data_IF_501010502869
#
_entry.id   IF_501010502869
#
_cell.length_a   1.000
_cell.length_b   1.000
_cell.length_c   1.000
_cell.angle_alpha   90.00
_cell.angle_beta   90.00
_cell.angle_gamma   90.00
#
_symmetry.space_group_name_H-M   'P 1'
#
loop_
_entity.id
_entity.type
_entity.pdbx_description
1 polymer ?
#
# COMPACT_ATOMS: atom_id res chain seq x y z
N UNK A 1 -38.55 -21.77 13.26
CA UNK A 1 -38.69 -21.04 11.92
C UNK A 1 -39.01 -19.83 11.61
N UNK A 2 -37.78 -18.66 11.77
CA UNK A 2 -37.99 -18.23 11.72
C UNK A 2 -37.76 -16.93 10.32
N UNK A 3 -38.09 -15.79 9.86
CA UNK A 3 -37.91 -15.43 8.55
C UNK A 3 -37.04 -14.18 8.16
N UNK A 4 -35.90 -14.74 7.68
CA UNK A 4 -34.80 -13.91 7.40
C UNK A 4 -35.49 -12.43 6.81
N UNK A 5 -35.72 -11.24 7.09
CA UNK A 5 -35.67 -10.44 6.03
C UNK A 5 -34.89 -9.21 6.71
N UNK A 6 -33.91 -8.71 5.80
CA UNK A 6 -32.70 -7.59 5.75
C UNK A 6 -31.54 -7.51 5.63
N UNK A 7 -31.36 -7.63 4.08
CA UNK A 7 -30.20 -7.42 3.45
C UNK A 7 -30.46 -6.51 2.05
N UNK A 8 -31.52 -5.29 1.91
CA UNK A 8 -31.75 -4.72 0.66
C UNK A 8 -31.37 -3.16 1.47
N UNK A 9 -31.82 -2.85 2.02
CA UNK A 9 -31.19 -1.73 2.27
C UNK A 9 -29.71 -0.72 2.36
N UNK A 10 -28.91 -1.70 3.20
CA UNK A 10 -26.97 -1.63 2.60
C UNK A 10 -26.67 -1.31 1.27
N UNK A 11 -27.64 -1.69 -0.12
CA UNK A 11 -26.85 -1.55 -1.14
C UNK A 11 -27.36 -0.23 -1.80
N UNK A 12 -28.37 0.44 -1.16
CA UNK A 12 -29.17 1.61 -1.92
C UNK A 12 -27.70 3.08 -1.07
N UNK A 13 -27.47 2.74 -0.22
CA UNK A 13 -26.70 3.65 0.37
C UNK A 13 -25.19 3.80 -0.37
N UNK A 14 -24.89 2.55 -1.20
CA UNK A 14 -23.00 3.09 -1.96
C UNK A 14 -23.19 3.29 -3.29
N UNK A 15 -24.89 3.61 -3.62
CA UNK A 15 -24.56 4.56 -4.85
C UNK A 15 -25.02 5.16 -5.02
N UNK A 16 -25.29 6.35 -3.98
CA UNK A 16 -26.13 7.44 -3.66
C UNK A 16 -24.54 8.76 -3.44
N UNK A 17 -23.19 7.97 -2.72
CA UNK A 17 -21.92 9.15 -2.99
C UNK A 17 -21.77 9.37 -3.80
N UNK A 18 -22.20 9.50 -5.04
CA UNK A 18 -21.62 9.42 -6.86
C UNK A 18 -22.40 11.05 -7.56
N UNK A 19 -23.30 11.57 -6.41
CA UNK A 19 -23.70 12.46 -6.78
C UNK A 19 -23.23 14.21 -6.82
N UNK A 20 -22.31 14.18 -8.01
CA UNK A 20 -22.15 15.17 -8.87
C UNK A 20 -22.38 16.68 -7.37
N UNK A 21 -21.61 16.91 -6.92
CA UNK A 21 -21.71 18.48 -6.68
C UNK A 21 -20.14 18.78 -7.27
N UNK A 22 -21.13 19.26 -8.53
CA UNK A 22 -20.14 20.34 -9.39
C UNK A 22 -19.54 21.55 -8.37
N UNK A 23 -18.78 21.50 -7.52
CA UNK A 23 -18.16 22.44 -6.50
C UNK A 23 -17.12 23.06 -8.05
N UNK A 24 -17.43 24.64 -7.90
CA UNK A 24 -16.75 25.12 -8.91
C UNK A 24 -15.04 24.36 -8.42
N UNK A 25 -14.54 23.67 -9.39
CA UNK A 25 -13.44 23.42 -8.91
C UNK A 25 -12.01 24.88 -9.43
N UNK A 26 -11.02 24.76 -8.38
CA UNK A 26 -9.95 25.97 -8.69
C UNK A 26 -8.71 24.62 -9.41
N UNK A 27 -8.29 25.38 -10.56
CA UNK A 27 -7.28 24.72 -11.58
C UNK A 27 -6.24 25.72 -10.94
N UNK A 28 -5.14 24.84 -11.42
CA UNK A 28 -3.76 25.08 -10.91
C UNK A 28 -3.02 25.36 -12.63
N UNK A 29 -2.92 26.62 -12.60
CA UNK A 29 -2.27 27.42 -13.82
C UNK A 29 -1.83 28.62 -13.94
N UNK A 30 -0.87 29.23 -14.89
CA UNK A 30 -0.51 30.22 -15.23
C UNK A 30 -1.82 31.61 -15.08
N UNK A 31 -2.90 31.43 -15.53
CA UNK A 31 -4.22 31.94 -15.28
C UNK A 31 -4.87 31.80 -14.62
N UNK A 32 -4.69 31.31 -12.99
CA UNK A 32 -5.08 31.12 -12.00
C UNK A 32 -4.50 32.09 -11.11
N UNK A 33 -5.98 33.05 -10.82
CA UNK A 33 -5.77 34.14 -9.76
C UNK A 33 -4.82 34.04 -8.46
N UNK A 34 -4.75 32.17 -8.01
CA UNK A 34 -3.77 32.11 -6.92
C UNK A 34 -2.44 31.58 -7.15
N UNK A 35 -2.12 31.68 -8.60
CA UNK A 35 -0.68 31.40 -8.69
C UNK A 35 -0.15 32.46 -9.61
N UNK A 36 1.52 32.78 -9.38
CA UNK A 36 1.96 33.54 -9.68
C UNK A 36 2.95 32.82 -10.17
N UNK A 37 3.25 32.61 -11.59
CA UNK A 37 4.44 32.58 -12.57
C UNK A 37 5.69 33.04 -12.17
N UNK A 38 7.04 31.91 -12.34
CA UNK A 38 7.95 33.11 -12.62
C UNK A 38 8.47 31.81 -13.61
N UNK A 39 9.77 32.11 -13.84
CA UNK A 39 10.04 31.96 -14.80
C UNK A 39 10.26 30.21 -15.54
N UNK A 40 10.34 29.58 -14.91
CA UNK A 40 10.09 27.75 -15.20
C UNK A 40 9.45 27.56 -13.83
N UNK A 41 9.19 28.21 -12.75
CA UNK A 41 8.33 27.65 -11.63
C UNK A 41 6.56 28.41 -11.81
N UNK A 42 5.64 27.51 -10.93
CA UNK A 42 4.80 28.07 -10.71
C UNK A 42 4.42 28.26 -8.98
N UNK A 43 4.01 29.37 -8.67
CA UNK A 43 4.23 29.37 -6.89
C UNK A 43 2.24 29.36 -6.92
N UNK A 44 1.40 28.66 -6.41
CA UNK A 44 0.45 28.85 -5.76
C UNK A 44 -0.14 28.45 -4.57
N UNK A 45 -1.01 29.68 -4.31
CA UNK A 45 -1.45 29.52 -2.85
C UNK A 45 -2.34 29.82 -2.80
N UNK A 46 -3.26 28.68 -1.95
CA UNK A 46 -4.82 28.80 -1.89
C UNK A 46 -5.41 29.15 -0.32
N UNK A 47 -4.43 29.91 0.33
CA UNK A 47 -5.19 30.22 2.27
C UNK A 47 -6.17 30.98 1.65
N UNK A 48 -6.89 30.39 3.04
CA UNK A 48 -9.20 31.01 2.59
C UNK A 48 -9.27 30.39 1.87
N UNK A 49 -9.30 29.06 1.01
CA UNK A 49 -9.83 28.89 0.10
C UNK A 49 -10.12 27.56 0.29
N UNK A 50 -11.52 26.88 0.56
CA UNK A 50 -12.18 25.99 0.83
C UNK A 50 -12.59 25.02 -0.36
N UNK A 51 -12.31 25.45 -1.46
CA UNK A 51 -12.85 24.74 -2.94
C UNK A 51 -11.46 23.54 -2.70
N UNK A 52 -11.90 22.67 -3.63
CA UNK A 52 -11.39 21.75 -4.55
C UNK A 52 -10.15 22.25 -5.61
N UNK A 53 -9.31 22.01 -5.05
CA UNK A 53 -8.04 22.45 -6.13
C UNK A 53 -7.73 20.95 -6.96
N UNK A 54 -7.78 21.50 -8.45
CA UNK A 54 -7.05 20.35 -9.39
C UNK A 54 -6.18 20.95 -10.27
N UNK A 55 -5.13 20.30 -10.36
CA UNK A 55 -4.00 19.72 -10.73
C UNK A 55 -4.13 19.26 -11.48
N UNK A 56 -4.38 20.00 -13.46
CA UNK A 56 -4.12 18.95 -14.68
C UNK A 56 -3.14 18.84 -15.49
N UNK A 57 -3.36 18.52 -16.66
CA UNK A 57 -2.20 18.05 -17.45
C UNK A 57 -1.98 19.91 -17.62
N UNK A 58 -0.67 20.27 -17.93
CA UNK A 58 0.60 21.62 -18.48
C UNK A 58 -0.07 20.95 -20.16
N UNK A 59 -0.95 21.38 -20.97
CA UNK A 59 -1.09 21.20 -22.17
C UNK A 59 -0.62 22.44 -23.30
N UNK A 60 -0.79 23.69 -22.69
CA UNK A 60 -0.48 24.83 -23.20
C UNK A 60 0.81 24.88 -23.97
N UNK A 61 1.34 25.69 -25.03
CA UNK A 61 2.71 25.81 -25.05
C UNK A 61 3.40 26.94 -24.31
N UNK A 62 2.51 28.07 -23.25
CA UNK A 62 3.20 28.22 -21.96
C UNK A 62 3.97 27.79 -21.33
N UNK A 63 3.03 26.85 -21.13
CA UNK A 63 3.45 25.43 -19.81
C UNK A 63 3.96 24.56 -20.19
N UNK A 64 4.71 24.50 -21.23
CA UNK A 64 6.02 23.62 -21.64
C UNK A 64 7.40 23.88 -21.05
N UNK A 65 6.95 25.09 -20.17
CA UNK A 65 8.41 25.81 -19.76
C UNK A 65 8.22 25.47 -18.07
N UNK A 66 7.49 25.37 -17.68
CA UNK A 66 7.22 24.90 -15.84
C UNK A 66 8.14 24.04 -15.86
N UNK A 67 8.51 23.65 -14.99
CA UNK A 67 9.56 22.37 -14.87
C UNK A 67 8.77 22.16 -12.87
N UNK A 68 8.52 22.85 -12.54
CA UNK A 68 8.72 23.05 -10.95
C UNK A 68 6.94 23.74 -10.60
N UNK A 69 6.62 22.76 -9.38
CA UNK A 69 5.22 24.04 -9.20
C UNK A 69 5.09 23.75 -7.61
N UNK A 70 4.97 24.64 -7.17
CA UNK A 70 5.02 24.77 -5.04
C UNK A 70 2.93 25.25 -5.23
N UNK A 71 2.47 24.03 -4.38
CA UNK A 71 1.17 24.30 -4.26
C UNK A 71 1.01 24.45 -2.26
N UNK A 72 0.33 25.46 -2.18
CA UNK A 72 0.51 25.48 -0.70
C UNK A 72 -0.63 26.19 0.08
N UNK A 73 -1.20 25.50 1.33
CA UNK A 73 -2.59 25.66 1.71
C UNK A 73 -3.72 25.32 1.18
N UNK A 74 -3.90 23.62 0.76
CA UNK A 74 -4.67 23.28 0.17
C UNK A 74 -5.44 22.47 0.77
N UNK A 75 -6.41 22.65 1.19
CA UNK A 75 -7.54 21.55 1.75
C UNK A 75 -7.74 20.32 1.47
N UNK A 76 -8.02 20.22 -0.26
CA UNK A 76 -8.25 19.16 -1.16
C UNK A 76 -7.72 19.20 -2.59
N UNK A 77 -6.35 18.89 -2.82
CA UNK A 77 -6.14 18.75 -3.92
C UNK A 77 -5.76 17.39 -5.05
N UNK A 78 -6.68 17.57 -5.68
CA UNK A 78 -6.94 16.36 -7.13
C UNK A 78 -5.71 16.87 -8.10
N UNK A 79 -4.83 15.59 -7.84
CA UNK A 79 -3.65 15.41 -9.01
C UNK A 79 -3.85 14.70 -10.00
N UNK A 80 -4.48 15.33 -11.28
CA UNK A 80 -5.09 14.57 -11.86
C UNK A 80 -4.11 14.52 -13.75
N UNK A 81 -3.80 12.96 -14.59
CA UNK A 81 -3.26 13.26 -15.51
C UNK A 81 -1.67 12.81 -15.41
N UNK A 82 -0.73 12.69 -16.29
CA UNK A 82 0.83 13.01 -15.89
C UNK A 82 1.06 14.14 -15.73
N UNK A 83 1.39 14.05 -14.27
CA UNK A 83 2.31 15.93 -14.47
C UNK A 83 3.82 15.16 -14.14
N UNK A 84 4.39 15.37 -15.51
CA UNK A 84 5.75 15.28 -15.37
C UNK A 84 7.16 16.67 -15.11
N UNK A 85 6.55 17.52 -13.69
CA UNK A 85 7.14 18.37 -13.42
C UNK A 85 7.52 17.93 -11.88
N UNK A 86 8.74 19.11 -11.33
CA UNK A 86 8.86 18.81 -9.84
C UNK A 86 8.08 19.35 -8.96
N UNK A 87 7.49 18.55 -7.99
CA UNK A 87 6.31 19.20 -7.63
C UNK A 87 6.68 19.34 -5.63
N UNK A 88 5.81 20.57 -5.14
CA UNK A 88 6.22 20.95 -3.92
C UNK A 88 4.95 21.21 -3.29
N UNK A 89 4.55 20.43 -2.01
CA UNK A 89 3.32 20.23 -1.49
C UNK A 89 3.94 20.67 -0.36
N UNK A 90 3.29 22.09 0.35
CA UNK A 90 3.03 22.50 1.62
C UNK A 90 1.74 22.93 2.17
N UNK A 91 1.43 22.02 3.44
CA UNK A 91 0.39 22.13 4.31
C UNK A 91 -0.99 21.69 3.40
N UNK A 92 -0.46 20.62 2.74
CA UNK A 92 -1.87 20.03 1.65
C UNK A 92 -2.64 19.03 2.60
N UNK A 93 -3.81 19.15 3.02
CA UNK A 93 -4.23 18.44 3.83
C UNK A 93 -4.91 16.96 3.68
N UNK A 94 -5.45 17.32 2.29
CA UNK A 94 -5.53 15.86 1.57
C UNK A 94 -5.58 16.13 0.19
N UNK A 95 -4.54 15.47 -0.24
CA UNK A 95 -4.10 15.29 -1.45
C UNK A 95 -4.30 13.50 -2.65
N UNK A 96 -4.97 13.81 -3.48
CA UNK A 96 -5.21 12.65 -4.19
C UNK A 96 -4.85 12.37 -5.45
N UNK A 97 -3.64 11.42 -5.72
CA UNK A 97 -2.66 11.26 -6.78
C UNK A 97 -3.57 10.53 -7.75
N UNK A 98 -4.73 10.82 -8.75
CA UNK A 98 -4.64 9.71 -9.75
C UNK A 98 -3.31 9.16 -10.70
N UNK A 99 -3.71 7.78 -10.48
CA UNK A 99 -3.08 7.05 -11.50
C UNK A 99 -2.23 7.81 -12.78
N UNK A 100 -1.33 8.30 -12.72
CA UNK A 100 -1.03 9.02 -13.91
C UNK A 100 -0.29 8.39 -15.11
N UNK A 101 -0.51 8.65 -16.29
CA UNK A 101 -0.10 8.11 -17.44
C UNK A 101 1.81 8.34 -17.46
N UNK A 102 2.14 7.34 -18.42
CA UNK A 102 3.24 7.67 -18.55
C UNK A 102 4.38 9.19 -18.40
N UNK A 103 5.23 9.74 -17.89
CA UNK A 103 6.48 10.19 -17.89
C UNK A 103 7.60 9.94 -18.77
N UNK A 104 8.25 11.08 -18.94
CA UNK A 104 9.23 10.34 -19.94
C UNK A 104 10.19 9.85 -19.03
N UNK A 105 11.23 8.94 -19.53
CA UNK A 105 11.91 8.02 -18.95
C UNK A 105 13.04 8.63 -18.25
N UNK A 106 13.76 9.70 -18.93
CA UNK A 106 15.35 10.93 -18.41
C UNK A 106 14.49 11.11 -17.49
N UNK A 107 13.23 11.92 -17.55
CA UNK A 107 13.12 13.08 -16.43
C UNK A 107 12.99 12.62 -14.92
N UNK A 108 14.49 13.82 -14.07
CA UNK A 108 14.07 13.24 -12.34
C UNK A 108 13.21 14.45 -12.19
N UNK A 109 12.38 13.52 -11.94
CA UNK A 109 10.80 13.79 -11.26
C UNK A 109 10.89 14.02 -9.37
N UNK A 110 10.85 14.80 -8.67
CA UNK A 110 10.94 14.68 -7.25
C UNK A 110 9.67 15.23 -6.96
N UNK A 111 9.52 15.02 -5.99
CA UNK A 111 7.85 15.19 -4.50
C UNK A 111 8.59 15.77 -3.63
N UNK A 112 8.25 16.80 -2.81
CA UNK A 112 8.96 17.31 -1.62
C UNK A 112 7.54 17.48 -1.01
N UNK A 113 7.27 17.47 0.02
CA UNK A 113 6.00 17.34 0.74
C UNK A 113 6.47 17.50 2.32
N UNK A 114 5.67 19.40 2.98
CA UNK A 114 6.08 19.62 4.06
C UNK A 114 4.07 19.11 4.44
N UNK A 115 4.10 18.87 5.98
CA UNK A 115 2.80 19.24 6.43
C UNK A 115 2.15 18.57 5.48
N UNK A 116 2.15 17.79 4.82
CA UNK A 116 0.95 16.98 3.48
C UNK A 116 0.67 15.82 3.79
N UNK A 117 -0.61 15.62 3.00
CA UNK A 117 -1.02 14.09 3.87
C UNK A 117 -1.90 13.76 1.88
N UNK A 118 -1.19 12.49 1.06
CA UNK A 118 -1.64 12.20 0.15
C UNK A 118 -2.01 10.64 0.27
N UNK A 119 -2.54 10.23 -0.80
CA UNK A 119 -3.25 8.95 -0.87
C UNK A 119 -1.97 7.69 -1.60
N UNK A 120 -0.80 8.37 -2.75
CA UNK A 120 0.38 7.94 -2.61
C UNK A 120 0.73 8.78 -3.19
N UNK A 121 1.93 7.80 -3.26
CA UNK A 121 3.40 9.05 -4.52
C UNK A 121 3.48 7.87 -5.73
N UNK A 122 3.53 9.13 -6.56
CA UNK A 122 3.56 8.51 -8.35
C UNK A 122 4.10 7.59 -8.69
N UNK A 123 4.84 7.10 -9.12
CA UNK A 123 5.84 5.91 -9.67
C UNK A 123 7.08 6.02 -10.23
N UNK A 124 6.72 7.62 -10.74
CA UNK A 124 7.99 7.34 -11.42
C UNK A 124 8.92 8.72 -10.85
N UNK A 125 8.58 9.13 -9.43
CA UNK A 125 9.49 10.20 -8.66
C UNK A 125 11.09 9.69 -8.46
N UNK A 126 11.33 10.28 -9.04
CA UNK A 126 13.04 9.31 -8.41
C UNK A 126 13.76 10.00 -7.29
N UNK A 127 13.20 11.58 -6.46
CA UNK A 127 13.33 11.91 -5.49
C UNK A 127 12.34 12.30 -4.87
N UNK A 128 12.34 11.66 -3.60
CA UNK A 128 11.21 12.06 -2.60
C UNK A 128 11.48 12.75 -0.93
N UNK A 129 11.37 13.43 -0.72
CA UNK A 129 11.45 14.10 0.53
C UNK A 129 10.45 14.24 1.05
N UNK A 130 9.75 14.15 2.31
CA UNK A 130 8.96 14.14 2.77
C UNK A 130 9.29 14.95 4.75
N UNK A 131 8.57 15.19 5.40
CA UNK A 131 8.93 15.98 6.35
C UNK A 131 7.00 16.42 6.77
N UNK A 132 7.13 15.79 7.97
CA UNK A 132 5.72 16.34 9.24
C UNK A 132 4.72 16.19 8.43
N UNK A 133 5.07 14.38 7.31
CA UNK A 133 4.04 14.32 5.86
C UNK A 133 3.39 13.08 6.39
N UNK A 134 2.49 12.76 5.76
CA UNK A 134 1.77 11.19 5.24
C UNK A 134 1.57 10.76 4.24
N UNK A 135 1.56 9.87 3.64
CA UNK A 135 1.33 8.72 2.22
C UNK A 135 1.00 7.15 2.61
N UNK A 136 -0.19 6.79 1.92
CA UNK A 136 -0.31 5.35 1.91
C UNK A 136 0.04 4.39 1.19
N UNK A 137 0.92 5.13 0.37
CA UNK A 137 1.81 4.13 -0.83
C UNK A 137 3.25 5.02 -1.41
N UNK A 138 4.06 4.29 -1.52
CA UNK A 138 5.24 4.58 -2.54
C UNK A 138 5.55 2.87 -3.06
N UNK A 139 5.25 2.95 -4.11
CA UNK A 139 5.44 2.16 -5.47
C UNK A 139 6.46 2.53 -6.18
N UNK A 140 7.43 2.33 -6.32
CA UNK A 140 8.29 2.85 -7.61
C UNK A 140 9.00 1.75 -8.75
N UNK A 141 8.53 2.41 -9.94
CA UNK A 141 8.83 2.07 -11.48
C UNK A 141 10.09 2.01 -11.23
N UNK A 142 10.71 3.36 -11.12
CA UNK A 142 12.04 3.47 -11.51
C UNK A 142 13.20 3.60 -10.41
N UNK A 143 14.46 3.09 -10.97
CA UNK A 143 15.48 3.56 -9.87
C UNK A 143 15.56 4.91 -9.14
N UNK A 144 15.06 5.01 -7.81
CA UNK A 144 15.43 6.01 -7.45
C UNK A 144 16.97 6.55 -6.91
N UNK A 145 16.87 7.89 -6.61
CA UNK A 145 18.11 8.82 -6.60
C UNK A 145 18.18 8.68 -5.20
N UNK A 146 17.36 9.57 -4.69
CA UNK A 146 17.07 10.07 -2.77
C UNK A 146 15.48 9.95 -2.53
N UNK A 147 15.87 9.49 -0.97
CA UNK A 147 14.60 9.22 -0.21
C UNK A 147 14.94 10.07 0.94
N UNK A 148 14.04 10.66 1.13
CA UNK A 148 14.25 11.15 2.68
C UNK A 148 13.17 11.25 3.17
N UNK A 149 13.01 10.68 4.44
CA UNK A 149 12.00 10.97 5.16
C UNK A 149 11.98 11.05 6.56
N UNK A 150 11.17 12.35 7.23
CA UNK A 150 11.62 12.49 8.53
C UNK A 150 10.29 13.16 9.34
N UNK A 151 10.53 12.63 10.35
CA UNK A 151 8.54 12.77 11.70
C UNK A 151 7.63 12.21 10.31
N UNK A 152 7.59 11.66 9.75
CA UNK A 152 6.25 11.03 8.67
C UNK A 152 5.85 9.99 8.99
N UNK A 153 4.83 9.85 8.08
CA UNK A 153 4.29 8.21 8.28
C UNK A 153 4.07 7.90 6.91
N UNK A 154 4.48 6.62 6.76
CA UNK A 154 4.52 5.80 5.17
C UNK A 154 3.39 4.68 5.23
N UNK A 155 2.61 4.78 4.86
CA UNK A 155 2.20 2.64 4.59
C UNK A 155 2.90 1.93 4.12
N UNK A 156 2.78 1.87 3.02
CA UNK A 156 3.57 0.32 2.55
C UNK A 156 4.49 1.24 1.88
N UNK A 157 5.66 0.51 1.74
CA UNK A 157 7.31 0.75 0.67
C UNK A 157 6.99 -0.59 -0.26
N UNK A 158 6.67 -0.31 -1.46
CA UNK A 158 7.18 -1.23 -2.84
C UNK A 158 8.47 -1.08 -4.48
N UNK A 159 9.26 -1.37 -3.54
CA UNK A 159 10.34 -0.60 -4.88
C UNK A 159 11.13 -2.16 -5.13
N UNK A 160 10.30 -2.39 -6.75
CA UNK A 160 11.10 -3.46 -6.94
C UNK A 160 12.20 -3.57 -7.95
N UNK A 161 12.79 -2.49 -8.44
CA UNK A 161 14.32 -1.98 -8.97
C UNK A 161 14.91 -1.73 -8.10
N UNK A 162 16.00 -1.60 -8.16
CA UNK A 162 17.24 -1.54 -7.94
C UNK A 162 17.54 0.05 -7.80
N UNK A 163 18.44 0.43 -6.57
CA UNK A 163 18.49 2.01 -6.68
C UNK A 163 19.34 2.17 -8.05
N UNK A 164 19.02 3.56 -7.80
CA UNK A 164 20.46 4.76 -9.20
C UNK A 164 21.72 4.39 -8.23
N UNK A 165 22.42 4.38 -8.78
CA UNK A 165 24.23 4.93 -7.91
C UNK A 165 24.56 5.47 -7.38
N UNK A 166 24.50 5.23 -5.56
CA UNK A 166 25.51 5.69 -4.85
C UNK A 166 23.52 6.71 -4.57
N UNK A 167 22.79 5.87 -4.42
CA UNK A 167 21.48 6.48 -3.84
C UNK A 167 21.65 6.48 -2.46
N UNK A 168 21.07 7.94 -1.69
CA UNK A 168 20.99 8.10 -0.26
C UNK A 168 19.00 7.87 -0.03
N UNK A 169 18.68 6.57 1.61
CA UNK A 169 17.87 6.68 1.83
C UNK A 169 17.86 6.45 3.21
N UNK A 170 17.45 7.94 3.19
CA UNK A 170 17.30 8.43 5.29
C UNK A 170 16.01 8.41 5.33
N UNK A 171 15.51 7.20 6.61
CA UNK A 171 14.20 6.98 7.04
C UNK A 171 14.66 7.78 8.77
N UNK A 172 13.62 8.75 9.23
CA UNK A 172 13.97 9.40 10.48
C UNK A 172 13.20 9.52 11.26
N UNK A 173 12.71 8.79 12.36
CA UNK A 173 12.10 9.47 13.19
C UNK A 173 10.26 9.35 12.91
N UNK A 174 10.23 8.36 11.87
CA UNK A 174 9.07 7.91 10.66
C UNK A 174 8.26 6.79 11.87
N UNK A 175 6.92 6.38 10.91
CA UNK A 175 6.56 5.11 11.13
C UNK A 175 5.82 4.56 9.54
N UNK A 176 6.40 3.35 9.14
CA UNK A 176 6.50 3.01 8.10
C UNK A 176 5.42 1.53 8.64
N UNK A 177 4.03 1.36 7.67
CA UNK A 177 2.97 0.06 8.45
C UNK A 177 4.32 -1.11 7.50
N UNK A 178 4.03 -1.22 6.38
CA UNK A 178 4.76 -2.34 5.60
C UNK A 178 5.62 -1.99 4.87
N UNK A 179 7.07 -2.76 4.94
CA UNK A 179 7.88 -2.63 3.73
C UNK A 179 7.81 -3.78 3.31
N UNK A 180 7.57 -4.10 2.03
CA UNK A 180 7.43 -4.96 1.13
C UNK A 180 8.49 -5.38 0.45
N UNK A 181 9.18 -4.51 -0.54
CA UNK A 181 9.81 -4.80 -1.03
C UNK A 181 10.69 -3.42 -1.40
N UNK A 182 12.01 -3.33 -0.99
CA UNK A 182 13.05 -2.08 -1.09
C UNK A 182 14.27 -3.11 -1.49
N UNK A 183 15.00 -2.63 -3.16
CA UNK A 183 16.29 -3.14 -3.32
C UNK A 183 17.07 -2.05 -3.20
N UNK A 184 18.28 -2.43 -2.47
CA UNK A 184 19.39 -1.28 -2.29
C UNK A 184 20.54 -2.16 -2.55
N UNK A 185 21.62 -1.23 -3.66
CA UNK A 185 22.57 -1.18 -4.19
C UNK A 185 23.34 -0.60 -5.15
N UNK A 186 24.57 -0.63 -5.49
CA UNK A 186 25.45 0.16 -6.55
C UNK A 186 25.97 1.44 -5.69
N UNK A 187 26.38 0.70 -4.65
CA UNK A 187 27.22 2.07 -3.43
C UNK A 187 25.81 2.89 -2.62
N UNK A 188 24.57 2.30 -2.46
CA UNK A 188 23.26 3.30 -2.23
C UNK A 188 23.63 3.33 -0.58
N UNK A 189 23.29 3.99 0.17
CA UNK A 189 23.28 4.04 1.43
C UNK A 189 21.89 3.96 2.20
N UNK A 190 21.26 3.40 2.79
CA UNK A 190 20.27 3.03 4.26
C UNK A 190 20.81 3.84 5.19
N UNK A 191 19.83 4.31 5.79
CA UNK A 191 20.07 5.00 6.77
C UNK A 191 18.50 5.05 7.56
N UNK A 192 18.19 4.13 9.01
CA UNK A 192 16.46 3.47 9.93
C UNK A 192 17.32 4.33 10.98
N UNK A 193 16.34 5.52 11.31
CA UNK A 193 16.67 5.68 12.74
C UNK A 193 15.68 6.21 13.76
N UNK A 194 15.11 5.88 14.65
CA UNK A 194 14.17 6.36 15.47
C UNK A 194 12.91 5.88 14.97
N UNK A 195 13.02 4.96 14.25
CA UNK A 195 11.34 4.84 13.55
C UNK A 195 10.76 3.50 13.98
N UNK A 196 9.44 3.29 13.82
CA UNK A 196 8.68 2.04 13.94
C UNK A 196 7.96 1.30 12.57
N UNK A 197 8.61 0.32 12.48
CA UNK A 197 8.31 -0.69 11.34
C UNK A 197 7.28 -1.82 11.76
N UNK A 198 5.59 -1.65 11.33
CA UNK A 198 4.72 -2.01 11.71
C UNK A 198 4.82 -3.94 11.11
N UNK A 199 5.20 -4.04 9.85
CA UNK A 199 5.22 -5.27 9.22
C UNK A 199 7.05 -5.14 8.08
N UNK A 200 7.57 -6.53 8.28
CA UNK A 200 8.68 -7.15 7.37
C UNK A 200 8.10 -7.77 6.54
N UNK A 201 7.77 -7.65 5.18
CA UNK A 201 7.59 -9.29 4.73
C UNK A 201 8.47 -9.85 4.18
N UNK A 202 8.41 -11.10 3.96
CA UNK A 202 9.47 -12.30 2.95
C UNK A 202 10.00 -11.20 1.72
N UNK A 203 11.45 -11.37 1.69
CA UNK A 203 12.07 -10.58 1.02
C UNK A 203 12.39 -9.41 0.76
N UNK A 204 11.65 -8.66 1.75
CA UNK A 204 11.17 -7.20 2.08
C UNK A 204 12.56 -6.24 1.62
N UNK A 205 13.25 -6.40 2.30
CA UNK A 205 15.17 -5.58 2.01
C UNK A 205 16.28 -6.84 1.63
N UNK A 206 16.51 -6.19 0.21
CA UNK A 206 17.30 -6.89 -0.37
C UNK A 206 18.44 -5.84 -0.70
N UNK A 207 20.10 -6.25 0.35
CA UNK A 207 21.08 -5.05 -0.29
C UNK A 207 22.34 -5.98 -0.72
N UNK A 208 22.73 -5.09 -1.66
CA UNK A 208 23.80 -5.75 -2.42
C UNK A 208 24.49 -4.83 -3.04
N UNK A 209 25.95 -4.98 -3.01
CA UNK A 209 27.02 -3.97 -2.84
C UNK A 209 26.26 -2.50 -2.33
N UNK A 210 25.90 -2.46 -0.96
CA UNK A 210 25.64 -1.36 -0.12
C UNK A 210 25.72 -1.15 1.40
N UNK A 211 25.33 -0.26 2.03
CA UNK A 211 25.20 -0.04 3.51
C UNK A 211 23.92 0.52 4.02
N UNK A 212 23.58 -0.41 4.68
CA UNK A 212 22.53 0.20 5.70
C UNK A 212 22.94 0.20 6.78
N UNK A 213 22.36 1.15 8.02
CA UNK A 213 22.41 1.22 9.00
C UNK A 213 20.86 1.40 9.99
N UNK A 214 19.86 0.42 10.63
CA UNK A 214 19.03 0.56 10.98
C UNK A 214 19.11 0.80 12.76
N UNK A 215 18.78 2.04 13.47
CA UNK A 215 19.43 2.05 14.73
C UNK A 215 17.97 2.10 15.13
N UNK A 216 17.99 1.92 16.72
CA UNK A 216 16.50 2.19 17.58
C UNK A 216 15.38 2.12 17.12
N UNK A 217 15.44 1.15 16.46
CA UNK A 217 14.47 0.92 15.39
C UNK A 217 13.06 -0.21 16.34
N UNK A 218 11.92 0.04 16.29
CA UNK A 218 10.93 -0.75 16.97
C UNK A 218 10.32 -1.68 15.44
N UNK A 219 10.37 -2.93 15.67
CA UNK A 219 9.92 -3.67 14.54
C UNK A 219 8.40 -4.76 15.19
N UNK A 220 7.65 -4.46 15.24
CA UNK A 220 6.47 -5.28 15.81
C UNK A 220 6.17 -6.60 14.62
N UNK A 221 6.49 -6.61 13.54
CA UNK A 221 6.58 -8.10 12.66
C UNK A 221 7.24 -8.81 12.16
N UNK A 222 7.39 -9.68 12.12
CA UNK A 222 8.96 -10.11 10.81
C UNK A 222 8.48 -11.31 10.23
N UNK A 223 8.66 -11.19 8.94
CA UNK A 223 8.39 -12.52 7.73
C UNK A 223 9.58 -13.24 8.25
N UNK A 224 9.68 -14.91 7.51
CA UNK A 224 11.07 -15.22 6.94
C UNK A 224 11.77 -14.78 6.29
N UNK A 225 12.99 -14.76 6.24
CA UNK A 225 13.99 -13.95 5.37
C UNK A 225 13.65 -13.01 5.10
N UNK A 226 13.29 -11.55 5.43
CA UNK A 226 12.92 -10.63 5.49
C UNK A 226 13.95 -9.73 5.22
N UNK A 227 15.31 -10.12 5.19
CA UNK A 227 16.42 -8.94 5.20
C UNK A 227 17.52 -10.15 4.42
N UNK A 228 17.60 -9.83 3.20
CA UNK A 228 18.51 -10.45 2.27
C UNK A 228 19.61 -10.12 2.10
N UNK A 229 21.04 -10.73 2.50
CA UNK A 229 22.21 -9.88 1.88
C UNK A 229 22.77 -10.72 1.02
N UNK A 230 23.19 -9.42 -0.14
CA UNK A 230 24.25 -10.01 -1.21
C UNK A 230 25.46 -9.66 -1.40
N UNK A 231 26.38 -9.59 -2.06
CA UNK A 231 27.64 -9.62 -1.91
C UNK A 231 28.12 -8.33 -1.99
N UNK A 232 29.27 -8.00 -1.38
CA UNK A 232 29.78 -6.71 -0.35
C UNK A 232 28.98 -5.34 0.49
N UNK A 233 27.52 -6.42 1.30
CA UNK A 233 26.75 -5.41 2.08
C UNK A 233 27.09 -5.29 3.09
N UNK A 234 27.28 -4.08 3.49
CA UNK A 234 27.25 -4.30 4.74
C UNK A 234 26.59 -3.44 5.95
N UNK A 235 25.87 -4.21 6.83
CA UNK A 235 24.46 -4.40 7.68
C UNK A 235 25.00 -3.85 9.10
N UNK A 236 24.60 -2.87 9.65
CA UNK A 236 25.07 -2.31 11.05
C UNK A 236 23.40 -2.26 11.79
N UNK A 237 23.24 -3.15 12.55
CA UNK A 237 21.99 -3.08 13.18
C UNK A 237 22.57 -2.79 14.75
N UNK A 238 21.97 -1.60 15.74
CA UNK A 238 21.81 -1.27 16.54
C UNK A 238 20.40 -0.90 17.13
N UNK A 239 20.71 -1.46 18.97
CA UNK A 239 19.42 -1.03 19.22
C UNK A 239 17.99 -1.34 18.77
N UNK A 240 17.91 -2.61 17.96
CA UNK A 240 16.44 -2.96 17.79
C UNK A 240 15.62 -3.25 18.86
N UNK A 241 14.46 -3.14 18.84
CA UNK A 241 13.56 -3.80 19.67
C UNK A 241 12.38 -4.45 18.67
N UNK A 242 12.43 -6.03 19.20
CA UNK A 242 11.93 -6.62 18.09
C UNK A 242 12.61 -7.83 17.50
N UNK A 243 11.88 -8.71 16.02
CA UNK A 243 12.91 -9.57 16.19
C UNK A 243 13.22 -9.65 14.42
N UNK A 244 14.57 -9.68 13.59
CA UNK A 244 14.55 -9.41 12.11
C UNK A 244 15.32 -10.72 11.82
N UNK A 245 15.18 -11.58 10.56
CA UNK A 245 15.50 -12.38 10.04
C UNK A 245 15.74 -12.13 8.92
N UNK A 246 17.06 -13.05 8.59
CA UNK A 246 18.37 -12.91 7.81
C UNK A 246 18.46 -13.95 7.02
N UNK A 247 19.02 -13.97 5.65
CA UNK A 247 18.85 -14.70 4.41
C UNK A 247 20.07 -14.17 3.88
N UNK A 248 21.10 -15.26 3.41
CA UNK A 248 22.23 -15.32 3.03
C UNK A 248 21.96 -14.95 1.31
N UNK A 249 22.51 -14.94 0.39
CA UNK A 249 22.44 -14.32 -0.91
C UNK A 249 21.93 -15.23 -1.41
N UNK A 250 20.93 -14.81 -2.26
CA UNK A 250 20.55 -16.48 -3.31
C UNK A 250 21.45 -16.84 -3.77
N UNK A 251 22.33 -17.78 -3.64
CA UNK A 251 22.68 -19.11 -4.49
C UNK A 251 21.98 -18.76 -5.68
N UNK A 252 22.54 -17.87 -6.91
CA UNK A 252 22.14 -18.57 -8.22
C UNK A 252 22.43 -19.72 -8.14
N UNK A 253 20.96 -20.23 -8.83
CA UNK A 253 21.80 -21.74 -9.42
C UNK A 253 22.09 -21.78 -10.69
N UNK A 254 23.75 -22.02 -9.96
CA UNK A 254 24.59 -21.92 -11.50
C UNK A 254 24.38 -23.12 -12.31
N UNK A 255 23.60 -22.76 -13.92
CA UNK A 255 23.20 -23.75 -14.36
C UNK A 255 24.18 -24.75 -14.44
N UNK A 256 23.48 -25.88 -14.41
CA UNK A 256 24.82 -26.88 -14.21
C UNK A 256 25.97 -26.68 -14.48
N UNK A 257 27.30 -26.74 -14.53
CA UNK A 257 28.67 -27.03 -14.58
C UNK A 257 28.92 -28.29 -15.69
N UNK A 258 28.50 -27.72 -16.71
CA UNK A 258 28.84 -28.94 -17.77
C UNK A 258 30.54 -29.28 -17.55
N UNK A 259 30.19 -30.46 -17.13
CA UNK A 259 31.54 -30.92 -16.96
C UNK A 259 31.93 -31.74 -17.92
N UNK A 260 32.96 -30.89 -18.68
CA UNK A 260 33.78 -31.09 -19.65
C UNK A 260 34.31 -32.49 -19.97
N UNK A 261 33.28 -33.27 -20.61
CA UNK A 261 33.54 -34.75 -21.26
C UNK A 261 34.80 -34.95 -21.65
N UNK A 262 35.38 -36.01 -21.54
CA UNK A 262 36.89 -35.96 -21.85
C UNK A 262 36.29 -36.94 -23.26
N UNK A 263 36.84 -36.16 -24.37
CA UNK A 263 36.82 -36.35 -25.93
C UNK A 263 36.59 -38.36 -25.73
N UNK A 264 35.54 -38.40 -26.72
CA UNK A 264 35.07 -39.89 -26.52
C UNK A 264 33.96 -40.69 -26.04
N UNK A 265 33.51 -40.07 -24.89
CA UNK A 265 32.06 -40.33 -24.44
C UNK A 265 31.13 -39.92 -25.04
N UNK A 266 30.30 -41.09 -25.74
CA UNK A 266 29.07 -40.40 -26.46
C UNK A 266 27.56 -40.49 -25.61
N UNK A 267 26.89 -39.13 -26.15
CA UNK A 267 26.16 -38.53 -25.31
C UNK A 267 25.25 -39.76 -24.29
N UNK A 268 25.04 -39.18 -23.78
CA UNK A 268 24.09 -39.84 -22.71
C UNK A 268 22.86 -39.42 -23.21
N UNK A 269 21.85 -39.99 -23.84
CA UNK A 269 20.51 -39.79 -24.80
C UNK A 269 19.60 -39.48 -23.25
N UNK A 270 19.96 -38.79 -22.50
CA UNK A 270 18.61 -38.30 -21.19
C UNK A 270 17.46 -38.22 -22.29
N UNK A 271 16.44 -39.15 -22.24
CA UNK A 271 15.51 -38.91 -22.85
C UNK A 271 14.39 -37.59 -21.88
N UNK A 272 13.93 -36.59 -22.54
CA UNK A 272 13.48 -35.43 -22.18
C UNK A 272 12.48 -36.02 -21.07
N UNK A 273 12.68 -35.77 -19.52
CA UNK A 273 11.69 -35.95 -18.57
C UNK A 273 10.56 -34.87 -18.98
N UNK A 274 9.65 -35.14 -19.15
CA UNK A 274 8.83 -34.52 -19.32
C UNK A 274 7.90 -34.36 -18.07
N UNK A 275 8.45 -32.82 -17.15
CA UNK A 275 7.60 -33.16 -16.05
C UNK A 275 7.52 -31.02 -16.39
N UNK A 276 7.26 -31.03 -17.84
CA UNK A 276 6.39 -30.09 -17.76
C UNK A 276 4.76 -30.29 -17.49
N UNK A 277 3.83 -29.64 -16.88
CA UNK A 277 2.47 -29.91 -16.72
C UNK A 277 1.96 -29.78 -17.77
N UNK A 278 1.21 -30.75 -18.48
CA UNK A 278 0.94 -30.38 -19.82
C UNK A 278 -0.55 -29.64 -19.95
N UNK A 279 -0.39 -28.72 -20.02
CA UNK A 279 -1.36 -27.30 -20.07
C UNK A 279 -2.51 -27.65 -21.61
N UNK A 280 -1.15 -28.15 -22.72
CA UNK A 280 -2.54 -28.74 -23.77
C UNK A 280 -3.88 -29.31 -23.02
N UNK A 281 -3.91 -30.02 -22.40
CA UNK A 281 -5.58 -30.42 -22.01
C UNK A 281 -6.11 -29.74 -21.28
N UNK A 282 -5.68 -27.90 -20.53
CA UNK A 282 -6.76 -27.64 -20.05
C UNK A 282 -7.25 -26.57 -20.89
N UNK A 283 -6.74 -26.39 -22.07
CA UNK A 283 -7.41 -25.13 -22.97
C UNK A 283 -8.77 -25.87 -23.64
N UNK A 284 -9.09 -27.35 -24.15
CA UNK A 284 -10.35 -27.66 -24.42
C UNK A 284 -11.14 -27.82 -23.57
N UNK A 285 -11.02 -27.86 -22.35
CA UNK A 285 -11.52 -28.29 -21.35
C UNK A 285 -12.43 -26.90 -21.09
N UNK A 286 -11.61 -26.12 -20.86
CA UNK A 286 -12.28 -24.86 -20.25
C UNK A 286 -12.65 -24.03 -21.42
N UNK A 287 -12.80 -24.20 -22.88
CA UNK A 287 -13.50 -23.90 -23.56
C UNK A 287 -14.78 -24.80 -24.18
N UNK A 288 -15.01 -26.11 -23.92
CA UNK A 288 -15.98 -26.89 -23.62
C UNK A 288 -17.24 -26.04 -22.53
N UNK A 289 -16.56 -25.58 -21.02
CA UNK A 289 -16.99 -25.22 -20.05
C UNK A 289 -17.84 -23.90 -20.36
N UNK A 290 -17.28 -23.18 -21.11
CA UNK A 290 -17.63 -21.58 -21.55
C UNK A 290 -18.88 -21.72 -22.74
N UNK A 291 -18.86 -22.51 -23.47
CA UNK A 291 -19.57 -23.03 -24.50
C UNK A 291 -20.90 -23.77 -23.94
N UNK A 292 -20.93 -24.72 -22.86
CA UNK A 292 -21.86 -25.06 -21.93
C UNK A 292 -22.78 -24.39 -21.38
N UNK A 293 -21.80 -23.20 -20.62
CA UNK A 293 -22.47 -22.17 -20.12
C UNK A 293 -23.10 -21.43 -20.89
N UNK A 294 -22.50 -20.85 -21.92
CA UNK A 294 -23.49 -20.22 -23.00
C UNK A 294 -24.61 -20.91 -23.48
N UNK A 295 -25.09 -22.09 -23.81
CA UNK A 295 -26.11 -22.53 -24.13
C UNK A 295 -26.85 -22.52 -22.86
N UNK A 296 -26.52 -22.95 -21.21
CA UNK A 296 -27.28 -23.36 -20.48
C UNK A 296 -27.95 -21.79 -20.26
N UNK A 297 -27.59 -20.86 -20.41
CA UNK A 297 -27.80 -19.20 -20.38
C UNK A 297 -29.04 -18.83 -21.66
N UNK A 298 -28.44 -19.43 -22.80
CA UNK A 298 -29.70 -19.21 -23.98
C UNK A 298 -30.89 -19.82 -23.82
N UNK A 299 -30.64 -21.36 -23.42
CA UNK A 299 -31.36 -22.16 -22.57
C UNK A 299 -32.29 -21.88 -22.04
N UNK A 300 -32.07 -20.94 -21.01
CA UNK A 300 -32.94 -20.64 -19.85
C UNK A 300 -33.68 -19.59 -20.19
N UNK A 301 -33.31 -18.48 -20.80
CA UNK A 301 -33.83 -17.28 -22.07
C UNK A 301 -35.29 -18.37 -22.67
N UNK A 302 -34.80 -18.89 -23.22
CA UNK A 302 -36.02 -19.64 -24.00
C UNK A 302 -37.14 -20.42 -23.23
N UNK A 303 -37.10 -21.03 -22.51
CA UNK A 303 -38.29 -21.33 -21.96
C UNK A 303 -38.89 -20.54 -20.41
N UNK A 304 -39.50 -19.58 -20.69
CA UNK A 304 -39.87 -19.41 -19.38
C UNK A 304 -41.18 -20.07 -18.37
N UNK A 305 -41.05 -21.20 -18.75
CA UNK A 305 -42.08 -22.52 -18.26
C UNK A 305 -41.21 -22.75 -16.87
N UNK A 306 -40.04 -22.50 -16.58
CA UNK A 306 -39.63 -23.55 -15.24
C UNK A 306 -39.37 -22.58 -13.80
N UNK A 307 -40.10 -20.93 -14.22
CA UNK A 307 -40.13 -20.37 -12.81
C UNK A 307 -41.90 -20.59 -12.07
N UNK A 308 -42.33 -21.90 -12.24
CA UNK A 308 -43.41 -21.96 -11.62
C UNK A 308 -43.41 -22.67 -10.23
N UNK A 309 -43.45 -22.53 -9.18
CA UNK A 309 -43.73 -22.97 -8.36
C UNK A 309 -44.68 -22.69 -7.43
N UNK A 310 -45.72 -23.48 -7.01
CA UNK A 310 -47.63 -23.83 -6.64
C UNK A 310 -48.02 -22.99 -5.25
N UNK A 311 -48.52 -22.06 -5.62
CA UNK A 311 -49.47 -21.23 -4.64
C UNK A 311 -50.63 -22.06 -3.80
N UNK A 312 -50.47 -22.71 -2.92
CA UNK A 312 -51.23 -23.38 -2.30
C UNK A 312 -52.34 -22.13 -1.92
N UNK A 313 -53.78 -22.21 -1.85
CA UNK A 313 -55.16 -21.92 -1.12
C UNK A 313 -55.66 -22.45 -0.17
N UNK A 314 -55.93 -22.02 0.98
CA UNK A 314 -57.18 -22.87 1.88
C UNK A 314 -57.29 -21.64 2.85
N UNK A 315 -58.37 -20.91 2.85
CA UNK A 315 -59.99 -21.00 3.01
C UNK A 315 -59.97 -21.94 4.06
N UNK A 316 -60.73 -21.77 5.10
CA UNK A 316 -62.03 -21.42 5.37
C UNK A 316 -61.96 -20.62 6.98
N UNK A 317 -62.89 -19.20 7.16
CA UNK A 317 -63.62 -19.22 8.23
C UNK A 317 -63.29 -19.70 10.04
N UNK A 318 -63.24 -18.87 10.84
CA UNK A 318 -64.33 -18.28 11.27
C UNK A 318 -64.70 -18.89 12.90
N UNK A 319 -64.52 -18.04 13.63
CA UNK A 319 -64.63 -18.54 15.00
C UNK A 319 -64.58 -16.70 16.13
N UNK A 320 -65.72 -16.27 16.20
CA UNK A 320 -66.06 -15.32 17.27
C UNK A 320 -66.14 -15.81 18.75
N UNK A 321 -65.08 -15.32 19.76
CA UNK A 321 -65.51 -15.48 21.00
C UNK A 321 -65.02 -14.07 21.65
N UNK A 322 -65.65 -13.78 22.28
CA UNK A 322 -65.63 -12.39 23.61
C UNK A 322 -64.77 -13.14 25.14
N UNK A 323 -64.26 -12.52 25.35
CA UNK A 323 -63.90 -12.39 26.62
C UNK A 323 -62.87 -11.22 27.13
N UNK A 324 -62.93 -10.34 28.17
CA UNK A 324 -62.68 -9.36 29.50
C UNK A 324 -61.19 -10.75 29.40
N UNK A 325 -60.03 -9.11 29.44
CA UNK A 325 -59.87 -8.75 31.20
C UNK A 325 -58.70 -7.54 31.02
N UNK A 326 -59.18 -6.88 31.79
CA UNK A 326 -58.38 -5.14 31.73
C UNK A 326 -57.28 -5.23 33.28
N UNK A 327 -56.78 -4.99 33.00
CA UNK A 327 -55.79 -4.41 34.36
C UNK A 327 -54.75 -5.64 34.55
N UNK A 328 -53.26 -4.99 35.24
CA UNK A 328 -52.62 -3.90 35.50
C UNK A 328 -51.02 -4.15 35.63
N UNK A 329 -50.39 -3.30 35.59
CA UNK A 329 -48.89 -3.13 35.78
C UNK A 329 -47.83 -3.99 36.27
N UNK A 330 -46.95 -3.50 36.45
CA UNK A 330 -45.48 -4.40 36.07
C UNK A 330 -44.85 -4.81 37.59
N UNK A 331 -44.22 -5.62 37.76
CA UNK A 331 -43.14 -6.22 38.94
C UNK A 331 -41.98 -6.89 37.97
N UNK A 332 -40.85 -5.77 38.17
CA UNK A 332 -39.66 -6.34 38.10
C UNK A 332 -39.37 -7.96 39.09
N UNK A 333 -38.32 -8.55 38.30
CA UNK A 333 -37.04 -9.20 39.29
C UNK A 333 -36.47 -9.92 39.06
N UNK A 334 -35.03 -9.70 38.86
CA UNK A 334 -33.92 -10.72 38.83
C UNK A 334 -33.76 -11.94 37.70
N UNK A 335 -32.62 -11.66 37.55
CA UNK A 335 -31.45 -13.12 37.95
C UNK A 335 -31.68 -13.67 36.48
N UNK A 336 -30.51 -14.13 36.04
CA UNK A 336 -29.28 -14.41 36.87
C UNK A 336 -28.46 -14.78 34.90
N UNK A 337 -26.61 -14.59 35.60
CA UNK A 337 -25.74 -15.26 34.75
C UNK A 337 -25.43 -15.19 33.39
N UNK A 338 -24.16 -14.79 32.80
CA UNK A 338 -23.26 -15.92 33.24
C UNK A 338 -22.06 -14.42 32.79
N UNK A 339 -20.69 -14.71 34.03
CA UNK A 339 -19.56 -14.53 34.17
C UNK A 339 -18.56 -15.25 32.67
N UNK A 340 -17.48 -14.18 32.53
CA UNK A 340 -16.01 -15.09 32.74
C UNK A 340 -14.90 -13.83 32.53
N UNK A 341 -14.33 -12.66 33.37
CA UNK A 341 -13.43 -13.04 33.58
C UNK A 341 -11.77 -13.06 32.59
N UNK A 342 -11.28 -12.51 32.29
CA UNK A 342 -10.14 -11.62 32.98
C UNK A 342 -9.29 -12.27 33.99
N UNK A 343 -8.00 -12.96 33.68
CA UNK A 343 -6.85 -12.79 34.15
C UNK A 343 -5.66 -11.83 34.06
N UNK A 344 -4.87 -11.54 34.79
CA UNK A 344 -4.10 -11.11 34.77
C UNK A 344 -3.22 -11.19 35.91
N UNK A 345 -2.27 -12.35 36.04
CA UNK A 345 -1.64 -12.31 37.66
C UNK A 345 -0.11 -11.46 37.42
N UNK A 346 -0.12 -10.74 38.89
CA UNK A 346 1.17 -9.86 39.25
C UNK A 346 2.01 -10.77 39.40
N UNK A 347 3.73 -10.93 39.00
CA UNK A 347 4.45 -11.21 39.80
C UNK A 347 5.43 -9.70 40.16
N UNK A 348 5.79 -9.41 41.34
CA UNK A 348 6.75 -8.50 41.40
C UNK A 348 7.94 -9.39 42.03
N UNK A 349 9.35 -8.50 41.16
CA UNK A 349 10.67 -8.95 41.76
C UNK A 349 11.44 -7.32 41.93
N UNK A 350 12.10 -7.63 42.95
CA UNK A 350 12.83 -6.16 43.49
C UNK A 350 13.99 -6.37 42.63
N UNK A 351 14.09 -4.85 42.91
CA UNK A 351 15.38 -3.78 43.15
C UNK A 351 16.94 -4.45 42.36
N UNK A 352 17.77 -3.61 41.49
CA UNK A 352 19.01 -3.03 42.06
C UNK A 352 19.60 -2.14 41.08
N UNK A 353 19.45 -0.80 41.94
CA UNK A 353 20.13 0.13 41.60
C UNK A 353 21.86 -0.53 41.07
N UNK A 354 22.37 0.03 40.29
CA UNK A 354 23.80 -0.13 39.96
C UNK A 354 24.50 1.14 38.49
N UNK A 355 24.87 2.14 39.62
CA UNK A 355 25.12 3.38 38.73
C UNK A 355 26.66 2.27 38.12
N UNK A 356 26.73 2.56 36.78
CA UNK A 356 28.07 2.47 36.17
C UNK A 356 28.08 3.22 34.91
N UNK A 357 29.07 4.38 35.49
CA UNK A 357 30.16 5.25 34.19
C UNK A 357 30.43 4.25 33.57
N UNK A 358 31.07 4.33 31.83
CA UNK A 358 32.42 3.68 31.55
C UNK A 358 33.18 5.51 31.30
N UNK A 359 33.64 5.60 31.86
CA UNK A 359 35.22 7.09 31.63
C UNK A 359 35.36 6.37 29.95
N UNK A 360 36.11 7.31 29.29
CA UNK A 360 36.51 7.29 28.22
C UNK A 360 37.48 6.33 27.88
N UNK A 361 37.12 6.05 26.38
CA UNK A 361 38.59 5.14 25.99
C UNK A 361 39.10 6.32 24.48
N UNK A 362 40.18 6.24 24.58
CA UNK A 362 40.93 7.27 23.50
C UNK A 362 41.12 6.32 22.64
N UNK A 363 41.29 6.82 21.13
CA UNK A 363 41.25 6.08 19.65
C UNK A 363 42.76 6.41 19.70
N UNK A 364 43.33 5.44 19.30
CA UNK A 364 44.75 5.63 18.23
C UNK A 364 44.76 5.40 16.77
#
# INVERSE_FOLDING_TARGET
MRPWRGSYEKLIFIFLSVINMSTARLSIGPNSPYCTRLTDSLDCNFDGVDKAVVLDRFDGEMDKKILEVFVRNVDQLTVTGSICVKLHLNSVSNGIFSRPHACNKEEQLSLRMTNSHVNMIPKYVSRLDMESSSADEFISERPFQSITITNSKLGTISVAQSTASNALIKIEQSEIKVLAKLKIGNGAQLTVINTTINEFRYNCLEIDDATANIGMTNIKRTELAALVLGSKANVVLDHIDGKVTLAGPKEVKTDEFMEQRPPGVPPNIRRPRNNEPNYFWIIPTVLALVEAMIIMVNCTNWFPGLKYYPKRREIEEGARLLSSSRSGEPASYYGQNTQSSVYYSHEDFNSTSLNKRPKGGKIY
#
